data_IF_806835914957
#
_entry.id   IF_806835914957
#
_cell.length_a   1.000
_cell.length_b   1.000
_cell.length_c   1.000
_cell.angle_alpha   90.00
_cell.angle_beta   90.00
_cell.angle_gamma   90.00
#
_symmetry.space_group_name_H-M   'P 1'
#
loop_
_entity.id
_entity.type
_entity.pdbx_description
1 polymer ?
#
# COMPACT_ATOMS: atom_id res chain seq x y z
N UNK A 1 -15.68 -32.68 25.60
CA UNK A 1 -16.94 -32.50 25.07
C UNK A 1 -17.42 -31.28 24.19
N UNK A 2 -17.51 -30.98 23.58
CA UNK A 2 -17.93 -31.80 22.03
C UNK A 2 -16.86 -31.22 20.71
N UNK A 3 -16.06 -32.20 20.14
CA UNK A 3 -15.37 -32.22 18.87
C UNK A 3 -16.36 -32.64 17.84
N UNK A 4 -15.88 -32.37 16.18
CA UNK A 4 -16.39 -32.36 15.29
C UNK A 4 -17.70 -31.52 14.35
N UNK A 5 -17.28 -30.26 13.70
CA UNK A 5 -17.79 -29.81 12.46
C UNK A 5 -17.13 -28.83 11.82
N UNK A 6 -15.59 -28.78 11.30
CA UNK A 6 -15.80 -28.02 10.24
C UNK A 6 -14.32 -28.91 9.32
N UNK A 7 -15.20 -29.87 8.56
CA UNK A 7 -14.32 -30.62 7.38
C UNK A 7 -15.75 -30.01 6.76
N UNK A 8 -15.06 -29.28 5.55
CA UNK A 8 -15.83 -29.20 4.20
C UNK A 8 -15.55 -27.79 3.50
N UNK A 9 -14.79 -26.35 3.73
CA UNK A 9 -14.77 -25.61 3.17
C UNK A 9 -13.54 -25.66 2.01
N UNK A 10 -13.91 -25.87 0.40
CA UNK A 10 -13.20 -25.79 -0.62
C UNK A 10 -12.11 -24.59 -0.11
N UNK A 11 -10.71 -24.64 -0.61
CA UNK A 11 -9.92 -23.33 -0.31
C UNK A 11 -9.94 -22.74 -1.88
N UNK A 12 -9.48 -21.50 -1.68
CA UNK A 12 -9.79 -20.32 -2.70
C UNK A 12 -8.60 -21.46 -4.03
N UNK A 13 -7.69 -21.75 -3.65
CA UNK A 13 -7.08 -21.90 -4.25
C UNK A 13 -7.36 -23.43 -5.04
N UNK A 14 -8.49 -24.53 -4.80
CA UNK A 14 -8.86 -25.26 -5.47
C UNK A 14 -10.22 -24.69 -6.00
N UNK A 15 -10.90 -23.39 -5.69
CA UNK A 15 -11.68 -23.13 -6.11
C UNK A 15 -11.33 -22.28 -8.15
N UNK A 16 -10.04 -21.85 -7.73
CA UNK A 16 -9.48 -21.23 -8.86
C UNK A 16 -8.80 -22.68 -9.59
N UNK A 17 -8.45 -23.51 -9.29
CA UNK A 17 -8.25 -24.85 -10.24
C UNK A 17 -9.55 -25.31 -10.78
N UNK A 18 -10.47 -25.16 -9.84
CA UNK A 18 -11.52 -26.15 -10.82
C UNK A 18 -11.84 -24.94 -11.96
N UNK A 19 -11.98 -23.77 -11.68
CA UNK A 19 -12.22 -22.72 -12.61
C UNK A 19 -11.57 -22.66 -13.68
N UNK A 20 -10.25 -23.17 -13.49
CA UNK A 20 -9.22 -23.71 -14.57
C UNK A 20 -9.03 -24.97 -15.76
N UNK A 21 -10.41 -25.92 -14.90
CA UNK A 21 -10.48 -26.88 -15.08
C UNK A 21 -12.09 -26.97 -16.20
N UNK A 22 -12.58 -25.97 -16.30
CA UNK A 22 -14.12 -25.30 -16.51
C UNK A 22 -15.10 -25.63 -15.47
N UNK A 23 -15.09 -25.98 -14.42
CA UNK A 23 -16.54 -25.70 -13.38
C UNK A 23 -16.63 -23.56 -13.47
N UNK A 24 -17.97 -23.63 -13.98
CA UNK A 24 -18.64 -22.58 -13.86
C UNK A 24 -19.10 -21.63 -12.91
N UNK A 25 -18.69 -22.33 -11.78
CA UNK A 25 -19.41 -21.89 -10.73
C UNK A 25 -18.51 -21.53 -9.88
N UNK A 26 -17.23 -22.11 -10.38
CA UNK A 26 -16.16 -22.19 -8.67
C UNK A 26 -15.57 -20.67 -8.61
N UNK A 27 -15.39 -19.96 -10.08
CA UNK A 27 -15.31 -18.67 -9.76
C UNK A 27 -16.27 -17.39 -9.15
N UNK A 28 -17.03 -18.19 -9.57
CA UNK A 28 -18.19 -17.13 -8.84
C UNK A 28 -18.50 -17.13 -7.53
N UNK A 29 -17.86 -18.17 -6.51
CA UNK A 29 -18.18 -18.61 -5.42
C UNK A 29 -17.03 -17.68 -4.71
N UNK A 30 -15.80 -17.64 -5.15
CA UNK A 30 -14.64 -16.87 -5.04
C UNK A 30 -14.60 -15.11 -5.19
N UNK A 31 -15.62 -14.79 -6.45
CA UNK A 31 -16.05 -13.90 -5.90
C UNK A 31 -17.13 -13.21 -4.99
N UNK A 32 -17.32 -14.09 -4.80
CA UNK A 32 -18.66 -13.95 -3.29
C UNK A 32 -17.75 -13.93 -1.99
N UNK A 33 -16.95 -14.44 -2.38
CA UNK A 33 -16.26 -14.45 -1.01
C UNK A 33 -15.20 -13.03 -0.95
N UNK A 34 -14.59 -12.90 -2.17
CA UNK A 34 -13.97 -11.55 -2.06
C UNK A 34 -14.24 -10.43 -2.35
N UNK A 35 -15.40 -9.96 -3.01
CA UNK A 35 -15.68 -8.70 -3.58
C UNK A 35 -16.06 -7.62 -2.73
N UNK A 36 -16.20 -7.56 -1.36
CA UNK A 36 -15.94 -6.57 -0.39
C UNK A 36 -14.88 -6.26 -0.04
N UNK A 37 -14.14 -7.10 0.23
CA UNK A 37 -12.64 -6.74 0.43
C UNK A 37 -12.22 -5.73 -0.85
N UNK A 38 -12.12 -6.48 -2.03
CA UNK A 38 -11.56 -5.79 -3.16
C UNK A 38 -12.27 -4.41 -3.69
N UNK A 39 -13.17 -4.47 -3.57
CA UNK A 39 -14.31 -2.87 -3.22
C UNK A 39 -13.63 -2.08 -2.09
N UNK A 40 -13.61 -2.67 -1.14
CA UNK A 40 -12.88 -1.58 -0.46
C UNK A 40 -11.20 -1.22 -0.13
N UNK A 41 -10.27 -2.26 -1.10
CA UNK A 41 -9.49 -1.72 -1.60
C UNK A 41 -9.38 -0.67 -2.64
N UNK A 42 -9.92 -1.12 -3.70
CA UNK A 42 -10.72 -0.28 -4.68
C UNK A 42 -11.04 1.32 -4.12
N UNK A 43 -12.11 1.31 -3.31
CA UNK A 43 -12.88 2.68 -3.63
C UNK A 43 -11.29 3.05 -2.46
N UNK A 44 -10.58 3.07 -1.63
CA UNK A 44 -9.66 3.50 -0.41
C UNK A 44 -8.74 3.46 -1.62
N UNK A 45 -8.80 3.47 -2.89
CA UNK A 45 -7.55 3.82 -3.99
C UNK A 45 -7.72 4.53 -4.90
N UNK A 46 -9.27 4.85 -4.99
CA UNK A 46 -9.56 6.09 -5.90
C UNK A 46 -10.11 6.83 -5.48
N UNK A 47 -10.82 6.79 -4.08
CA UNK A 47 -11.64 7.84 -3.44
C UNK A 47 -12.66 8.49 -3.96
N UNK A 48 -13.09 7.56 -5.21
CA UNK A 48 -13.99 7.87 -6.27
C UNK A 48 -15.23 6.71 -6.44
N UNK A 49 -16.52 6.14 -6.06
CA UNK A 49 -17.16 5.09 -6.29
C UNK A 49 -17.46 4.59 -7.22
N UNK A 50 -17.56 5.10 -8.25
CA UNK A 50 -17.53 4.99 -9.83
C UNK A 50 -16.29 4.27 -10.45
N UNK A 51 -15.50 4.97 -9.88
CA UNK A 51 -14.19 4.56 -10.32
C UNK A 51 -13.41 2.99 -9.95
N UNK A 52 -14.22 3.16 -8.71
CA UNK A 52 -13.92 1.77 -8.06
C UNK A 52 -14.66 0.64 -8.05
N UNK A 53 -15.72 0.82 -8.99
CA UNK A 53 -17.21 -0.19 -9.30
C UNK A 53 -16.34 -0.54 -10.87
N UNK A 54 -15.55 0.16 -11.50
CA UNK A 54 -15.32 -0.32 -12.72
C UNK A 54 -13.72 -0.90 -12.37
N UNK A 55 -13.30 -0.27 -11.42
CA UNK A 55 -12.16 -1.37 -11.60
C UNK A 55 -12.07 -2.26 -11.00
N UNK A 56 -13.06 -2.64 -9.63
CA UNK A 56 -13.33 -3.97 -9.20
C UNK A 56 -13.98 -5.02 -10.42
N UNK A 57 -15.01 -4.48 -11.16
CA UNK A 57 -15.36 -5.12 -12.38
C UNK A 57 -13.93 -5.19 -13.50
N UNK A 58 -13.26 -4.44 -13.99
CA UNK A 58 -12.08 -4.93 -14.84
C UNK A 58 -10.98 -5.75 -14.11
N UNK A 59 -10.82 -5.84 -12.78
CA UNK A 59 -9.67 -6.76 -12.06
C UNK A 59 -10.25 -7.75 -11.90
N UNK A 60 -11.72 -8.28 -11.77
CA UNK A 60 -12.49 -9.28 -12.05
C UNK A 60 -12.82 -10.14 -13.24
N UNK A 61 -12.66 -9.21 -14.38
CA UNK A 61 -12.34 -9.89 -15.52
C UNK A 61 -11.15 -10.09 -16.02
N UNK A 62 -10.40 -9.53 -15.80
CA UNK A 62 -8.70 -9.80 -15.49
C UNK A 62 -8.33 -11.10 -15.00
N UNK A 63 -8.64 -11.39 -13.63
CA UNK A 63 -8.82 -12.45 -12.85
C UNK A 63 -9.30 -13.88 -13.73
N UNK A 64 -10.71 -13.62 -13.63
CA UNK A 64 -11.47 -14.68 -14.60
C UNK A 64 -10.49 -15.45 -15.57
N UNK A 65 -9.84 -14.05 -16.46
CA UNK A 65 -9.33 -14.60 -17.52
C UNK A 65 -7.66 -14.91 -17.33
N UNK A 66 -7.26 -14.51 -16.08
CA UNK A 66 -5.73 -15.06 -15.60
C UNK A 66 -5.54 -16.21 -14.91
N UNK A 67 -6.67 -16.80 -14.37
CA UNK A 67 -6.87 -17.76 -13.23
C UNK A 67 -6.01 -18.95 -13.55
N UNK A 68 -5.48 -19.44 -14.91
CA UNK A 68 -4.03 -20.11 -15.87
C UNK A 68 -2.78 -19.90 -15.03
N UNK A 69 -2.96 -18.88 -14.72
CA UNK A 69 -1.54 -18.17 -14.74
C UNK A 69 -0.93 -18.06 -12.94
N UNK A 70 -2.33 -18.78 -12.28
CA UNK A 70 -1.97 -17.96 -10.96
C UNK A 70 -1.10 -20.09 -10.64
N UNK A 71 0.18 -19.82 -10.20
CA UNK A 71 1.30 -20.71 -9.30
C UNK A 71 1.42 -20.86 -8.00
N UNK A 72 0.03 -20.44 -7.37
CA UNK A 72 0.62 -20.74 -5.61
C UNK A 72 1.12 -20.16 -5.26
N UNK A 73 2.10 -19.25 -5.60
CA UNK A 73 3.33 -18.94 -4.86
C UNK A 73 3.11 -18.09 -4.11
N UNK A 74 1.81 -17.64 -3.81
CA UNK A 74 1.14 -16.57 -2.31
C UNK A 74 -0.16 -17.33 -2.71
N UNK A 75 -1.22 -16.61 -1.49
CA UNK A 75 -2.32 -16.42 -1.41
C UNK A 75 -3.26 -15.98 -2.73
N UNK A 76 -4.27 -16.51 -2.76
CA UNK A 76 -5.44 -16.08 -3.96
C UNK A 76 -5.94 -14.55 -3.47
N UNK A 77 -5.82 -14.07 -2.15
CA UNK A 77 -6.20 -13.32 -1.83
C UNK A 77 -4.96 -12.09 -2.00
N UNK A 78 -3.99 -11.91 -2.18
CA UNK A 78 -2.96 -11.30 -2.49
C UNK A 78 -2.35 -11.87 -4.26
N UNK A 79 -2.54 -12.46 -4.69
CA UNK A 79 -3.04 -12.03 -6.20
C UNK A 79 -3.96 -11.60 -6.57
N UNK A 80 -5.63 -11.84 -5.96
CA UNK A 80 -6.44 -10.35 -6.38
C UNK A 80 -5.99 -9.54 -6.00
N UNK A 81 -5.54 -8.92 -4.82
CA UNK A 81 -5.27 -7.60 -4.20
C UNK A 81 -4.29 -6.82 -5.54
N UNK A 82 -3.57 -7.77 -6.23
CA UNK A 82 -2.40 -7.27 -6.95
C UNK A 82 -3.36 -6.95 -8.27
N UNK A 83 -4.06 -7.73 -8.88
CA UNK A 83 -4.72 -7.09 -9.87
C UNK A 83 -5.65 -5.87 -9.71
N UNK A 84 -6.34 -5.87 -8.97
CA UNK A 84 -7.04 -4.63 -8.02
C UNK A 84 -6.48 -3.64 -8.26
N UNK A 85 -5.63 -3.56 -7.31
CA UNK A 85 -4.63 -2.34 -6.88
C UNK A 85 -3.87 -2.22 -8.87
N UNK A 86 -3.52 -2.44 -9.70
CA UNK A 86 -2.88 -2.30 -10.58
C UNK A 86 -4.32 -1.75 -11.24
N UNK A 87 -5.07 -2.90 -11.64
CA UNK A 87 -6.46 -1.57 -11.92
C UNK A 87 -6.62 -0.37 -11.71
N UNK A 88 -6.69 -0.20 -10.46
CA UNK A 88 -6.86 1.16 -9.89
C UNK A 88 -5.49 2.03 -10.55
N UNK A 89 -4.75 1.72 -10.14
CA UNK A 89 -3.52 2.54 -10.72
C UNK A 89 -3.41 3.24 -12.22
N UNK A 90 -3.72 2.52 -12.85
CA UNK A 90 -4.02 2.03 -14.50
C UNK A 90 -5.17 3.43 -14.58
N UNK A 91 -6.35 3.41 -13.99
CA UNK A 91 -7.79 4.20 -14.10
C UNK A 91 -7.24 5.66 -13.42
N UNK A 92 -6.28 5.79 -12.57
CA UNK A 92 -5.93 6.83 -11.78
C UNK A 92 -5.01 7.78 -12.57
N UNK A 93 -3.94 6.53 -13.77
CA UNK A 93 -3.38 7.19 -14.52
C UNK A 93 -3.71 7.51 -15.91
N UNK A 94 -4.86 7.29 -15.91
CA UNK A 94 -5.76 7.62 -17.32
C UNK A 94 -7.01 8.55 -17.09
N UNK A 95 -7.33 9.04 -15.70
CA UNK A 95 -7.84 10.11 -15.68
C UNK A 95 -7.15 11.75 -15.18
N UNK A 96 -5.55 11.12 -14.71
CA UNK A 96 -4.65 12.17 -14.69
C UNK A 96 -4.60 12.88 -16.24
N UNK A 97 -4.19 11.90 -16.87
CA UNK A 97 -4.01 12.23 -18.37
C UNK A 97 -5.70 13.00 -19.18
N UNK A 98 -6.34 12.70 -18.84
CA UNK A 98 -7.84 13.37 -18.83
C UNK A 98 -8.19 14.65 -18.85
N UNK A 99 -7.70 15.06 -17.47
CA UNK A 99 -7.83 16.26 -16.58
C UNK A 99 -6.53 16.87 -17.02
N UNK A 100 -5.95 17.12 -18.01
CA UNK A 100 -5.03 18.23 -19.33
C UNK A 100 -6.26 18.48 -20.20
N UNK A 101 -7.72 18.59 -20.12
CA UNK A 101 -8.41 18.78 -20.93
C UNK A 101 -9.39 18.89 -20.29
N UNK A 102 -9.81 20.83 -20.28
CA UNK A 102 -10.62 21.44 -18.99
C UNK A 102 -11.97 20.92 -18.96
N UNK A 103 -12.32 20.29 -18.15
CA UNK A 103 -13.72 20.58 -17.35
C UNK A 103 -13.68 20.14 -16.07
N UNK A 104 -14.35 21.55 -15.43
CA UNK A 104 -14.27 21.12 -14.06
C UNK A 104 -15.88 20.99 -13.89
N UNK A 105 -16.09 19.88 -13.06
CA UNK A 105 -16.99 18.98 -12.74
C UNK A 105 -16.82 18.58 -11.18
N UNK A 106 -16.48 19.27 -10.33
CA UNK A 106 -16.50 18.31 -8.73
C UNK A 106 -18.50 18.96 -8.21
N UNK A 107 -19.27 18.21 -9.20
CA UNK A 107 -20.37 17.98 -8.20
C UNK A 107 -20.58 16.18 -8.61
N UNK A 108 -20.12 15.51 -7.79
CA UNK A 108 -20.70 14.01 -7.71
C UNK A 108 -20.99 13.86 -6.89
N UNK A 109 -22.80 13.47 -7.05
CA UNK A 109 -23.89 13.60 -5.81
C UNK A 109 -23.38 11.82 -4.84
N UNK A 110 -23.60 12.12 -4.01
CA UNK A 110 -23.18 11.57 -2.73
C UNK A 110 -25.14 10.36 -2.29
N UNK A 111 -24.98 9.41 -2.98
CA UNK A 111 -25.85 8.24 -2.91
C UNK A 111 -26.02 7.09 -3.07
N UNK A 112 -25.69 5.88 -2.35
CA UNK A 112 -26.29 4.64 -2.46
C UNK A 112 -25.18 3.96 -2.99
N UNK A 113 -25.42 2.50 -2.30
CA UNK A 113 -24.90 1.19 -2.49
C UNK A 113 -23.72 1.08 -1.29
N UNK A 114 -24.14 1.53 0.05
CA UNK A 114 -22.61 0.85 0.77
C UNK A 114 -23.15 -0.81 0.58
N UNK A 115 -21.75 -1.22 0.22
CA UNK A 115 -21.60 -2.93 0.37
C UNK A 115 -21.89 -3.29 2.03
N UNK A 116 -22.53 -4.33 2.26
CA UNK A 116 -23.28 -5.21 3.79
C UNK A 116 -21.77 -4.81 4.68
N UNK A 117 -21.36 -3.70 4.63
CA UNK A 117 -20.66 -3.62 6.05
C UNK A 117 -22.13 -3.14 6.87
N UNK A 118 -23.00 -3.95 7.34
CA UNK A 118 -23.89 -3.69 8.19
C UNK A 118 -24.48 -2.31 8.42
N UNK A 119 -25.62 -2.27 7.77
CA UNK A 119 -26.43 -1.03 8.08
C UNK A 119 -26.95 -0.66 9.33
N UNK A 120 -26.49 -1.21 10.20
CA UNK A 120 -26.52 -0.92 12.17
C UNK A 120 -25.02 -0.04 12.17
N UNK A 121 -24.19 0.34 11.65
CA UNK A 121 -22.84 1.09 11.96
C UNK A 121 -23.52 2.24 12.43
N UNK A 122 -23.23 2.65 13.65
CA UNK A 122 -23.46 4.10 14.21
C UNK A 122 -23.04 5.46 13.11
N UNK A 123 -23.58 6.41 13.02
CA UNK A 123 -23.52 7.49 11.86
C UNK A 123 -22.34 7.61 11.89
N UNK A 124 -21.66 7.76 13.46
CA UNK A 124 -20.48 8.22 13.47
C UNK A 124 -19.04 6.86 12.74
N UNK A 125 -19.16 6.18 12.19
CA UNK A 125 -18.49 5.58 11.60
C UNK A 125 -18.52 5.79 10.50
N UNK A 126 -19.76 6.27 9.86
CA UNK A 126 -19.84 6.43 8.74
C UNK A 126 -19.30 7.94 8.57
N UNK A 127 -19.09 9.08 9.50
CA UNK A 127 -18.56 10.33 9.31
C UNK A 127 -17.04 9.70 9.17
N UNK A 128 -16.35 9.45 10.38
CA UNK A 128 -15.17 8.70 10.24
C UNK A 128 -14.59 7.92 8.76
N UNK A 129 -15.07 7.35 8.41
CA UNK A 129 -15.11 6.40 7.18
C UNK A 129 -15.03 7.40 5.85
N UNK A 130 -15.92 8.64 5.73
CA UNK A 130 -16.14 9.55 4.51
C UNK A 130 -14.83 10.33 4.84
N UNK A 131 -14.32 11.17 5.95
CA UNK A 131 -13.47 11.68 6.51
C UNK A 131 -11.75 10.85 5.77
N UNK A 132 -11.75 9.35 6.58
CA UNK A 132 -10.47 9.03 5.79
C UNK A 132 -10.40 8.97 4.34
N UNK A 133 -12.02 8.59 4.05
CA UNK A 133 -11.18 8.08 1.98
C UNK A 133 -11.06 9.78 1.60
N UNK A 134 -11.72 10.52 2.08
CA UNK A 134 -11.59 11.86 1.59
C UNK A 134 -9.96 12.65 1.92
N UNK A 135 -9.23 12.10 3.30
CA UNK A 135 -8.10 12.89 3.34
C UNK A 135 -7.45 11.60 2.16
N UNK A 136 -7.65 10.15 2.28
CA UNK A 136 -6.95 9.64 1.44
C UNK A 136 -6.96 9.87 -0.21
N UNK A 137 -8.26 10.72 -0.22
CA UNK A 137 -8.09 11.13 -1.62
C UNK A 137 -7.10 12.50 -2.05
N UNK A 138 -6.88 13.29 -1.09
CA UNK A 138 -5.43 13.82 -0.97
C UNK A 138 -4.22 13.84 -1.76
N UNK A 139 -3.66 12.38 -1.52
CA UNK A 139 -2.84 11.88 -2.45
C UNK A 139 -2.19 11.83 -3.00
N UNK A 140 -1.11 11.25 -3.84
CA UNK A 140 -1.07 10.44 -4.89
C UNK A 140 -1.26 9.13 -5.00
N UNK A 141 -1.83 9.23 -6.15
CA UNK A 141 -2.41 7.28 -6.05
C UNK A 141 -1.36 6.26 -5.69
N UNK A 142 -0.07 6.77 -6.28
CA UNK A 142 0.71 5.64 -5.46
C UNK A 142 1.07 5.72 -3.81
N UNK A 143 1.06 6.34 -3.58
CA UNK A 143 1.11 7.12 -2.15
C UNK A 143 0.13 6.11 -1.22
N UNK A 144 -0.93 6.65 -1.96
CA UNK A 144 -2.30 5.89 -1.08
C UNK A 144 -2.29 4.63 -1.42
N UNK A 145 -2.22 4.17 -2.41
CA UNK A 145 -1.88 2.76 -2.52
C UNK A 145 -1.17 1.88 -1.86
N UNK A 146 0.21 2.85 -1.78
CA UNK A 146 1.11 1.61 -0.66
C UNK A 146 0.62 2.27 0.74
N UNK A 147 -0.04 3.11 1.28
CA UNK A 147 -0.83 2.89 2.59
C UNK A 147 -1.97 2.03 2.85
N UNK A 148 -2.70 1.61 1.64
CA UNK A 148 -3.67 0.59 1.93
C UNK A 148 -3.25 -0.41 2.00
N UNK A 149 -2.43 -0.59 1.55
CA UNK A 149 -1.48 -2.10 1.57
C UNK A 149 -1.21 -2.39 2.66
N UNK A 150 -0.01 -1.69 3.18
CA UNK A 150 0.74 -1.60 3.98
C UNK A 150 -0.10 -1.68 5.90
N UNK A 151 -0.96 -0.14 6.02
CA UNK A 151 -1.46 0.00 7.14
C UNK A 151 -3.15 -0.23 6.96
N UNK A 152 -3.42 -0.28 5.79
CA UNK A 152 -5.15 -1.22 5.96
C UNK A 152 -5.51 -2.82 5.86
N UNK A 153 -4.77 -2.93 5.02
CA UNK A 153 -4.25 -4.63 4.49
C UNK A 153 -3.41 -5.30 5.61
N UNK A 154 -2.79 -4.48 6.01
CA UNK A 154 -1.61 -4.99 6.84
C UNK A 154 -0.56 -6.07 6.23
N UNK A 155 -0.51 -5.56 5.10
CA UNK A 155 1.00 -6.57 4.43
C UNK A 155 2.17 -6.03 4.85
N UNK A 156 3.00 -6.91 4.55
CA UNK A 156 4.34 -6.96 5.26
C UNK A 156 5.03 -5.90 3.64
N UNK A 157 5.79 -4.98 3.79
CA UNK A 157 6.67 -4.56 2.93
C UNK A 157 7.03 -4.65 1.96
N UNK A 158 7.93 -6.27 2.03
CA UNK A 158 8.13 -6.83 0.86
C UNK A 158 6.86 -7.57 0.15
N UNK A 159 5.91 -7.51 0.62
CA UNK A 159 4.48 -8.47 -0.11
C UNK A 159 3.91 -6.80 -0.97
N UNK A 160 3.55 -5.77 -0.19
CA UNK A 160 3.11 -4.74 -0.79
C UNK A 160 4.19 -4.27 -1.91
N UNK A 161 5.40 -4.23 -1.78
CA UNK A 161 6.41 -3.88 -3.38
C UNK A 161 6.13 -4.99 -4.05
N UNK A 162 5.68 -6.56 -3.97
CA UNK A 162 5.57 -6.99 -4.87
C UNK A 162 4.29 -6.70 -5.54
N UNK A 163 3.24 -6.82 -4.83
CA UNK A 163 1.47 -6.47 -5.19
C UNK A 163 1.96 -5.03 -6.04
N UNK A 164 2.59 -3.78 -5.79
CA UNK A 164 2.77 -2.53 -6.48
C UNK A 164 3.48 -2.92 -7.76
N UNK A 165 5.18 -4.10 -7.78
CA UNK A 165 5.44 -4.20 -8.93
C UNK A 165 6.74 -2.67 -8.68
N UNK A 166 7.37 -2.54 -7.36
CA UNK A 166 8.25 -1.55 -6.91
C UNK A 166 9.42 -1.97 -6.01
N UNK A 167 10.24 -1.31 -5.89
CA UNK A 167 11.21 -1.57 -5.01
C UNK A 167 11.13 -1.45 -3.37
N UNK A 168 11.24 -2.05 -2.43
CA UNK A 168 11.03 -2.17 -1.18
C UNK A 168 11.06 -0.82 -0.21
N UNK A 169 12.23 0.07 -0.96
CA UNK A 169 12.64 1.02 -0.69
C UNK A 169 10.95 2.51 -1.06
N UNK A 170 10.96 1.91 -2.22
CA UNK A 170 9.87 2.84 -2.85
C UNK A 170 8.51 2.53 -2.05
N UNK A 171 8.30 1.61 -1.49
CA UNK A 171 7.35 1.61 -0.62
C UNK A 171 7.43 2.20 0.93
N UNK A 172 8.50 1.99 1.12
CA UNK A 172 9.06 2.53 2.47
C UNK A 172 8.56 4.05 2.24
N UNK A 173 9.23 4.95 1.11
CA UNK A 173 9.32 5.97 1.14
C UNK A 173 7.86 6.79 0.36
N UNK A 174 7.11 5.91 -0.17
CA UNK A 174 5.78 6.34 -0.39
C UNK A 174 5.13 6.36 0.68
N UNK A 175 4.62 5.52 1.86
CA UNK A 175 4.50 5.42 2.81
C UNK A 175 4.62 6.64 4.06
N UNK A 176 5.77 6.74 4.09
CA UNK A 176 6.38 7.98 4.63
C UNK A 176 5.71 9.13 4.59
N UNK A 177 5.76 9.79 2.93
CA UNK A 177 5.05 10.48 2.52
C UNK A 177 4.03 10.65 2.95
N UNK A 178 3.05 9.39 2.38
CA UNK A 178 1.74 9.50 2.36
C UNK A 178 1.33 9.85 4.16
N UNK A 179 1.98 8.90 5.26
CA UNK A 179 2.12 9.96 6.55
C UNK A 179 1.71 11.22 7.03
N UNK A 180 2.81 11.31 6.88
CA UNK A 180 3.09 12.82 7.10
C UNK A 180 2.04 14.17 5.99
N UNK A 181 1.68 13.68 4.90
CA UNK A 181 0.53 14.23 4.49
C UNK A 181 -0.68 13.69 4.98
N UNK A 182 -0.78 12.69 5.61
CA UNK A 182 -2.26 12.63 6.58
C UNK A 182 -2.57 13.24 8.01
N UNK A 183 -1.67 12.66 8.44
CA UNK A 183 -0.91 13.79 9.52
C UNK A 183 -2.08 15.12 10.23
N UNK A 184 -1.45 16.27 9.60
CA UNK A 184 -1.86 17.25 9.72
C UNK A 184 -3.55 17.40 9.28
N UNK A 185 -3.97 16.12 8.93
CA UNK A 185 -5.69 16.02 8.39
C UNK A 185 -6.54 15.10 9.53
N UNK A 186 -5.96 14.27 9.90
CA UNK A 186 -6.23 13.55 11.08
C UNK A 186 -6.04 13.45 12.23
N UNK A 187 -5.17 14.50 12.78
CA UNK A 187 -4.90 14.47 14.01
C UNK A 187 -6.33 14.93 15.42
N UNK A 188 -7.40 15.92 14.96
CA UNK A 188 -8.19 15.98 15.34
C UNK A 188 -8.75 14.54 16.11
N UNK A 189 -8.90 13.69 15.76
CA UNK A 189 -9.41 12.03 15.64
C UNK A 189 -8.05 11.53 16.66
N UNK A 190 -7.06 12.27 16.94
CA UNK A 190 -6.36 11.68 17.90
C UNK A 190 -7.05 12.19 19.85
N UNK A 191 -7.54 12.88 19.37
CA UNK A 191 -7.81 13.95 20.69
C UNK A 191 -9.21 13.50 20.98
N UNK A 192 -9.66 12.37 20.49
CA UNK A 192 -10.96 12.25 21.25
C UNK A 192 -10.83 10.83 21.94
N UNK A 193 -10.09 10.80 22.43
CA UNK A 193 -9.67 9.57 23.40
C UNK A 193 -9.29 9.86 24.92
N UNK A 194 -9.94 10.26 25.53
CA UNK A 194 -10.06 10.70 26.71
C UNK A 194 -9.96 9.63 27.77
N UNK A 195 -9.26 8.51 27.84
CA UNK A 195 -8.87 7.30 28.47
C UNK A 195 -7.72 6.94 28.83
N UNK A 196 -6.94 7.13 28.57
CA UNK A 196 -5.32 6.61 28.88
C UNK A 196 -4.04 7.86 29.55
N UNK A 197 -4.09 7.70 30.90
CA UNK A 197 -3.28 7.82 31.70
C UNK A 197 -2.40 9.43 32.04
N UNK A 198 -3.37 10.26 32.70
CA UNK A 198 -1.99 11.02 33.87
C UNK A 198 -1.94 10.14 35.13
N UNK A 199 -1.47 9.54 35.06
CA UNK A 199 -0.74 9.11 36.63
C UNK A 199 0.85 9.30 36.66
N UNK A 200 0.44 10.54 37.38
CA UNK A 200 1.57 10.92 37.51
C UNK A 200 1.93 10.41 39.35
N UNK A 201 2.73 9.96 38.96
CA UNK A 201 3.41 8.75 40.32
C UNK A 201 4.47 9.57 40.78
N UNK A 202 4.73 10.48 41.49
CA UNK A 202 5.93 10.94 42.60
C UNK A 202 6.39 10.15 42.92
N UNK A 203 7.71 10.24 43.30
CA UNK A 203 9.01 8.73 43.97
C UNK A 203 9.31 8.24 42.83
N UNK A 204 11.21 9.29 42.78
CA UNK A 204 12.14 9.34 43.46
C UNK A 204 12.95 8.39 43.66
N UNK A 205 13.89 7.98 43.42
CA UNK A 205 15.43 7.35 43.36
C UNK A 205 16.23 7.44 42.59
N UNK A 206 17.50 7.72 42.88
CA UNK A 206 18.90 7.63 42.73
C UNK A 206 19.77 6.57 42.18
N UNK A 207 19.86 6.64 41.06
CA UNK A 207 20.96 5.97 41.11
C UNK A 207 21.74 6.41 39.23
N UNK A 208 23.06 7.05 39.90
CA UNK A 208 23.95 7.76 39.02
C UNK A 208 25.16 6.59 39.36
N UNK A 209 25.40 5.70 38.73
CA UNK A 209 26.72 5.14 38.59
C UNK A 209 27.95 5.55 37.68
N UNK A 210 28.33 6.24 38.15
CA UNK A 210 29.75 7.04 37.23
C UNK A 210 30.40 5.59 37.18
N UNK A 211 31.60 5.14 36.46
CA UNK A 211 33.10 4.99 36.41
C UNK A 211 33.10 3.41 35.44
N UNK A 212 33.65 3.57 34.60
CA UNK A 212 35.29 3.07 34.23
C UNK A 212 35.51 4.04 32.73
N UNK A 213 36.24 4.20 33.64
CA UNK A 213 37.44 4.87 32.55
C UNK A 213 38.54 4.10 31.41
N UNK A 214 38.49 4.45 30.11
CA UNK A 214 39.28 3.95 29.57
C UNK A 214 40.06 5.15 28.79
N UNK A 215 41.84 4.94 29.21
CA UNK A 215 42.96 5.90 28.44
C UNK A 215 43.24 6.25 26.82
N UNK A 216 43.49 7.58 26.84
CA UNK A 216 43.83 7.37 25.37
C UNK A 216 45.34 6.74 25.16
N UNK A 217 45.92 6.50 24.11
CA UNK A 217 46.74 6.00 23.44
C UNK A 217 47.30 7.56 22.55
N UNK A 218 48.00 8.16 22.67
CA UNK A 218 49.19 8.95 21.51
C UNK A 218 49.81 8.14 21.11
N UNK A 219 49.99 8.63 19.71
CA UNK A 219 50.94 7.80 19.22
C UNK A 219 52.42 9.08 19.42
N UNK A 220 53.85 8.67 18.76
CA UNK A 220 53.96 9.16 17.55
C UNK A 220 55.28 8.92 16.31
N UNK A 221 55.35 9.27 15.47
CA UNK A 221 56.36 9.24 14.43
C UNK A 221 56.69 8.92 13.13
N UNK A 222 57.40 9.05 12.14
CA UNK A 222 56.90 10.34 11.62
C UNK A 222 57.82 9.98 9.85
N UNK A 223 57.41 11.27 9.75
CA UNK A 223 58.48 10.91 8.04
C UNK A 223 58.65 10.51 6.53
N UNK A 224 58.30 10.38 5.34
CA UNK A 224 58.22 11.51 4.29
C UNK A 224 59.38 10.86 3.65
N UNK A 225 59.55 11.52 2.32
CA UNK A 225 58.42 12.42 1.61
C UNK A 225 58.76 12.21 -0.21
N UNK A 226 58.34 13.00 -1.07
CA UNK A 226 58.71 13.02 -2.24
C UNK A 226 58.45 12.25 -3.45
N UNK A 227 57.87 12.21 -4.85
CA UNK A 227 58.22 13.74 -5.78
C UNK A 227 57.32 13.55 -7.08
N UNK A 228 57.46 14.71 -7.63
CA UNK A 228 56.99 15.40 -8.92
C UNK A 228 55.77 14.33 -10.16
N UNK A 229 55.45 14.97 -10.70
CA UNK A 229 54.64 14.81 -12.12
C UNK A 229 56.26 14.24 -13.19
N UNK A 230 55.32 14.65 -14.56
CA UNK A 230 54.50 15.38 -15.18
C UNK A 230 53.66 14.41 -16.68
N UNK A 231 52.96 15.57 -16.93
CA UNK A 231 51.51 15.65 -18.15
C UNK A 231 52.22 14.71 -19.42
N UNK A 232 51.54 14.33 -19.97
CA UNK A 232 51.20 14.91 -21.56
C UNK A 232 50.02 14.34 -21.86
N UNK A 233 49.21 14.32 -23.18
CA UNK A 233 48.44 14.32 -24.56
C UNK A 233 48.45 13.23 -25.06
N UNK A 234 47.13 13.17 -25.34
CA UNK A 234 46.53 12.53 -26.95
C UNK A 234 45.48 12.74 -27.10
N UNK A 235 45.01 13.67 -28.26
CA UNK A 235 44.28 13.52 -28.79
C UNK A 235 43.78 12.20 -30.26
N UNK A 236 42.31 12.13 -30.63
CA UNK A 236 41.69 11.55 -31.42
C UNK A 236 40.40 12.17 -31.81
N UNK A 237 40.36 12.90 -32.80
CA UNK A 237 39.09 13.25 -33.66
C UNK A 237 38.90 11.90 -34.49
N UNK A 238 37.39 11.38 -34.82
CA UNK A 238 37.36 11.01 -36.69
C UNK A 238 35.68 10.38 -35.53
N UNK A 239 34.69 11.01 -36.35
CA UNK A 239 34.17 10.90 -37.26
C UNK A 239 32.69 9.26 -37.87
N UNK A 240 31.75 9.33 -37.81
CA UNK A 240 31.00 10.23 -38.89
C UNK A 240 30.36 9.56 -39.56
N UNK A 241 29.11 9.02 -39.88
CA UNK A 241 28.49 8.00 -40.75
C UNK A 241 27.38 7.81 -40.79
N UNK A 242 26.20 8.58 -41.24
CA UNK A 242 25.44 8.07 -41.25
C UNK A 242 24.70 7.62 -42.88
N UNK A 243 24.64 6.54 -42.95
CA UNK A 243 23.27 6.15 -44.30
C UNK A 243 22.22 4.83 -43.70
#
# INVERSE_FOLDING_TARGET
MADEATQGETSDQDLLARHVEGDPDAFGELVRRHRDRLWAVALRTLGDREEAADAVQDALVSAYRAAHTFRGQSAVTTWLHRITVNACLDRARKAASRKTSPIDDTQRLEQLLEPHESAAAPAERNDLHRELISALGTLPADQRAALVLVDMQGYPVAEAASILDVPTGTVKSRCARGRARLLPLLTHLRTENPGGEETKKSGGGRNRTQGTSVPPAAGPHASGPHDAGPSDSAAVKGGGGRA
#
